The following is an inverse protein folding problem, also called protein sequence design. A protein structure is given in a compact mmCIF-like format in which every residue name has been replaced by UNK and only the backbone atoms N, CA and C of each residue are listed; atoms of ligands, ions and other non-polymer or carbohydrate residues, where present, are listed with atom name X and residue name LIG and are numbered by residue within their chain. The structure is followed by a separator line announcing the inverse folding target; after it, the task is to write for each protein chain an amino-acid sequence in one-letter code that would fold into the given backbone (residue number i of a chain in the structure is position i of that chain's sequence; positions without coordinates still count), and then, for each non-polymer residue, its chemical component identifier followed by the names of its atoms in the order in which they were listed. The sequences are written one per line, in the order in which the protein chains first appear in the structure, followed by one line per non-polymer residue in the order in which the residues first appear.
data_IF_951358539143
#
_entry.id   IF_951358539143
#
_cell.length_a   1.000
_cell.length_b   1.000
_cell.length_c   1.000
_cell.angle_alpha   90.00
_cell.angle_beta   90.00
_cell.angle_gamma   90.00
#
_symmetry.space_group_name_H-M   'P 1'
#
loop_
_entity.id
_entity.type
_entity.pdbx_description
1 polymer ?
#
# COMPACT_ATOMS: atom_id res chain seq x y z
N UNK A 1 -4.36 -5.05 5.72
CA UNK A 1 -4.05 -3.91 4.85
C UNK A 1 -2.65 -3.78 4.20
N UNK A 2 -2.45 -3.12 3.04
CA UNK A 2 -1.12 -3.21 2.64
C UNK A 2 -1.34 -2.46 1.73
N UNK A 3 0.11 -2.05 1.16
CA UNK A 3 -0.19 -0.83 0.55
C UNK A 3 0.47 -1.20 -0.91
N UNK A 4 -0.36 -0.78 -2.28
CA UNK A 4 -0.09 -1.50 -3.42
C UNK A 4 0.67 -0.87 -4.71
N UNK A 5 0.51 0.22 -4.00
CA UNK A 5 1.57 1.41 -4.53
C UNK A 5 1.15 2.59 -4.15
N UNK A 6 2.05 3.42 -4.84
CA UNK A 6 2.18 4.92 -4.76
C UNK A 6 1.94 5.73 -6.21
N UNK A 7 1.39 6.50 -6.33
CA UNK A 7 1.48 8.29 -7.62
C UNK A 7 1.98 9.15 -6.63
N UNK A 8 2.43 9.76 -7.82
CA UNK A 8 3.31 10.96 -7.55
C UNK A 8 3.26 11.59 -8.94
N UNK A 9 2.14 12.54 -9.01
CA UNK A 9 2.49 13.93 -10.01
C UNK A 9 1.79 12.28 -10.84
N UNK A 10 2.44 11.78 -12.36
CA UNK A 10 2.42 10.99 -13.45
C UNK A 10 2.49 9.52 -12.98
N UNK A 11 3.38 9.47 -12.33
CA UNK A 11 4.29 8.09 -12.09
C UNK A 11 3.61 7.36 -11.21
N UNK A 12 3.78 6.00 -11.18
CA UNK A 12 2.72 5.59 -10.61
C UNK A 12 3.91 4.44 -10.01
N UNK A 13 4.29 3.65 -9.02
CA UNK A 13 5.17 2.85 -8.36
C UNK A 13 4.24 1.98 -7.83
N UNK A 14 4.22 0.35 -8.54
CA UNK A 14 3.84 -0.51 -8.19
C UNK A 14 4.60 -0.69 -6.61
N UNK A 15 4.07 -1.36 -5.53
CA UNK A 15 4.93 -2.14 -4.44
C UNK A 15 3.62 -2.18 -3.68
N UNK A 16 3.77 -4.22 -3.35
CA UNK A 16 3.43 -4.53 -2.23
C UNK A 16 3.83 -4.75 -1.00
N UNK A 17 3.56 -3.73 -0.31
CA UNK A 17 4.09 -3.55 0.73
C UNK A 17 3.35 -3.26 2.33
N UNK A 18 3.59 -3.98 3.68
CA UNK A 18 2.75 -3.77 4.76
C UNK A 18 3.50 -2.42 5.14
N UNK A 19 2.26 -1.41 5.82
CA UNK A 19 2.40 -0.32 6.16
C UNK A 19 4.35 0.14 7.30
N UNK A 20 5.04 0.17 7.36
CA UNK A 20 6.25 0.30 8.34
C UNK A 20 7.42 1.11 8.02
N UNK A 21 8.14 1.37 9.23
CA UNK A 21 9.24 2.46 9.51
C UNK A 21 10.41 1.81 10.40
N UNK A 22 11.62 2.65 9.83
CA UNK A 22 12.45 2.15 11.09
C UNK A 22 12.38 2.84 12.29
N UNK A 23 12.34 2.01 13.66
CA UNK A 23 12.19 2.28 15.04
C UNK A 23 13.37 4.15 14.67
N UNK A 24 13.11 5.21 14.96
CA UNK A 24 13.88 6.25 15.31
C UNK A 24 14.62 6.18 16.98
N UNK A 25 15.53 6.80 17.01
CA UNK A 25 16.25 6.61 18.29
C UNK A 25 15.68 7.31 18.94
N UNK A 26 15.70 6.32 20.23
CA UNK A 26 15.04 6.72 21.37
C UNK A 26 13.44 7.12 21.91
N UNK A 27 12.79 6.13 20.49
CA UNK A 27 11.69 6.07 20.24
C UNK A 27 11.20 4.58 20.83
N UNK A 28 10.18 4.37 21.67
CA UNK A 28 9.72 3.03 21.64
C UNK A 28 8.73 2.81 20.22
N UNK A 29 8.95 1.14 20.19
CA UNK A 29 8.04 0.52 19.34
C UNK A 29 7.03 1.04 19.11
N UNK A 30 5.84 1.07 20.16
CA UNK A 30 4.48 1.62 20.06
C UNK A 30 4.41 2.82 19.75
N UNK A 31 5.71 3.94 20.07
CA UNK A 31 5.61 5.40 19.50
C UNK A 31 5.76 5.38 18.14
N UNK A 32 6.78 4.16 17.25
CA UNK A 32 6.78 4.56 15.82
C UNK A 32 5.55 3.57 15.26
N UNK A 33 4.85 2.96 15.70
CA UNK A 33 3.40 2.60 15.32
C UNK A 33 2.20 3.75 15.35
N UNK A 34 1.90 4.26 16.22
CA UNK A 34 1.01 5.49 16.05
C UNK A 34 1.30 6.82 15.33
N UNK A 35 3.09 6.65 15.02
CA UNK A 35 3.43 7.40 14.24
C UNK A 35 3.69 6.94 12.43
N UNK A 36 3.72 6.01 12.67
CA UNK A 36 3.05 4.99 10.69
C UNK A 36 1.18 5.39 10.78
N UNK A 37 1.13 4.97 11.89
CA UNK A 37 -0.66 5.53 11.64
C UNK A 37 -0.97 6.81 11.52
N UNK A 38 -0.64 7.60 11.77
CA UNK A 38 -0.47 9.31 11.64
C UNK A 38 0.53 9.58 10.13
N UNK A 39 0.93 8.83 9.79
CA UNK A 39 2.11 9.41 8.54
C UNK A 39 1.36 8.84 7.34
N UNK A 40 1.27 7.61 7.72
CA UNK A 40 1.09 6.19 6.53
C UNK A 40 -0.18 6.03 6.21
N UNK A 41 -0.84 5.45 7.31
CA UNK A 41 -2.01 5.07 7.56
C UNK A 41 -3.47 6.59 8.07
N UNK A 42 -2.67 7.66 7.72
CA UNK A 42 -3.69 8.73 8.42
C UNK A 42 -5.80 8.66 8.42
N UNK A 43 -5.50 8.54 7.33
CA UNK A 43 -6.75 8.15 6.58
C UNK A 43 -7.62 7.01 7.47
N UNK A 44 -7.32 6.06 8.29
CA UNK A 44 -7.34 5.11 9.21
C UNK A 44 -6.83 5.95 10.56
N UNK A 45 -6.83 6.82 10.88
CA UNK A 45 -6.72 7.16 12.34
C UNK A 45 -7.90 7.40 12.77
N UNK A 46 -7.58 6.68 14.10
CA UNK A 46 -9.33 6.35 14.85
C UNK A 46 -10.02 5.20 14.68
N UNK A 47 -9.77 4.83 13.43
CA UNK A 47 -10.57 3.54 13.11
C UNK A 47 -9.68 1.93 12.77
N UNK A 48 -8.07 1.99 13.37
CA UNK A 48 -7.40 1.42 14.17
C UNK A 48 -7.42 0.71 15.22
N UNK A 49 -7.35 -0.24 16.22
CA UNK A 49 -7.36 -0.76 17.11
C UNK A 49 -6.14 -1.76 17.44
N UNK A 50 -4.76 -1.41 18.22
CA UNK A 50 -4.05 -2.69 18.46
C UNK A 50 -4.23 -3.61 19.11
N UNK A 51 -4.09 -4.44 18.80
CA UNK A 51 -4.73 -5.99 19.36
C UNK A 51 -3.61 -6.54 19.81
N UNK A 52 -2.05 -6.71 19.20
CA UNK A 52 -1.40 -7.11 19.85
C UNK A 52 -0.11 -6.92 18.79
N UNK A 53 1.20 -7.04 19.65
CA UNK A 53 2.62 -6.46 18.99
C UNK A 53 3.36 -8.21 19.12
N UNK A 54 4.59 -8.49 17.94
CA UNK A 54 5.26 -9.60 18.08
C UNK A 54 6.77 -9.21 17.90
N UNK A 55 7.90 -9.50 18.21
CA UNK A 55 9.23 -9.33 17.99
C UNK A 55 9.37 -10.31 17.12
N UNK A 56 10.01 -10.06 16.17
CA UNK A 56 10.13 -11.48 14.69
C UNK A 56 11.84 -10.97 14.41
N UNK A 57 12.65 -12.19 14.78
CA UNK A 57 13.98 -11.79 14.31
C UNK A 57 14.29 -12.99 13.12
N UNK A 58 14.94 -12.44 12.31
CA UNK A 58 15.16 -12.91 10.79
C UNK A 58 16.92 -12.47 11.21
N UNK A 59 17.43 -13.50 10.12
CA UNK A 59 18.79 -13.50 10.02
C UNK A 59 19.32 -14.12 8.71
N UNK A 60 20.21 -12.61 8.14
CA UNK A 60 20.12 -12.44 6.83
C UNK A 60 21.75 -12.02 6.87
N UNK A 61 22.55 -12.00 5.29
CA UNK A 61 23.84 -11.61 5.33
C UNK A 61 23.10 -10.39 4.67
N UNK A 62 23.76 -9.83 5.05
CA UNK A 62 23.95 -8.23 4.58
C UNK A 62 24.70 -7.98 3.45
N UNK A 63 24.09 -7.79 2.19
CA UNK A 63 24.95 -7.55 0.94
C UNK A 63 25.38 -6.73 0.81
N UNK A 64 25.39 -5.29 1.88
CA UNK A 64 26.46 -4.45 1.83
C UNK A 64 27.81 -4.87 2.35
N UNK A 65 27.83 -5.76 3.96
CA UNK A 65 29.01 -5.90 4.51
C UNK A 65 29.42 -7.35 4.63
N UNK A 66 28.51 -8.19 3.88
CA UNK A 66 28.86 -9.49 3.67
C UNK A 66 28.73 -10.26 4.80
N UNK A 67 28.30 -9.35 5.95
CA UNK A 67 28.12 -10.49 7.48
C UNK A 67 26.94 -11.36 7.66
N UNK A 68 26.77 -11.69 8.81
CA UNK A 68 25.71 -12.21 8.90
C UNK A 68 24.62 -11.01 9.73
N UNK A 69 23.61 -10.55 9.55
CA UNK A 69 22.95 -9.67 10.28
C UNK A 69 22.04 -10.34 11.15
N UNK A 70 22.05 -9.70 12.52
CA UNK A 70 20.30 -9.82 12.84
C UNK A 70 19.40 -8.85 12.74
N UNK A 71 18.38 -8.82 11.79
CA UNK A 71 17.37 -8.07 11.58
C UNK A 71 16.04 -8.53 12.94
N UNK A 72 16.21 -7.48 13.46
CA UNK A 72 14.72 -7.44 14.33
C UNK A 72 13.68 -6.46 14.17
N UNK A 73 12.03 -6.91 13.67
CA UNK A 73 11.35 -6.41 13.65
C UNK A 73 9.88 -6.89 14.22
N UNK A 74 9.06 -5.08 15.07
CA UNK A 74 8.40 -5.35 15.82
C UNK A 74 7.12 -5.56 14.90
N UNK A 75 5.86 -6.82 14.31
CA UNK A 75 5.25 -6.89 13.96
C UNK A 75 3.49 -6.71 14.95
N UNK A 76 2.80 -5.75 14.12
CA UNK A 76 1.95 -5.40 15.17
C UNK A 76 0.51 -5.45 14.20
N UNK A 77 -0.29 -5.96 15.11
CA UNK A 77 -1.79 -6.68 14.44
C UNK A 77 -2.78 -5.25 15.01
N UNK A 78 -3.36 -5.36 14.20
CA UNK A 78 -4.84 -4.57 14.39
C UNK A 78 -5.91 -5.02 13.71
N UNK A 79 -7.12 -4.49 14.57
CA UNK A 79 -8.32 -4.49 14.30
C UNK A 79 -9.16 -3.16 13.56
N UNK A 80 -10.09 -3.84 12.75
CA UNK A 80 -10.90 -2.29 12.72
C UNK A 80 -11.69 -2.19 13.34
N UNK A 81 -12.10 -1.30 14.02
CA UNK A 81 -13.19 -0.98 14.52
C UNK A 81 -14.76 -0.95 13.89
N UNK A 82 -15.32 -1.98 14.55
CA UNK A 82 -16.52 -2.25 14.12
C UNK A 82 -17.89 -1.14 14.31
N UNK A 83 -17.22 -0.14 14.64
CA UNK A 83 -18.54 1.24 14.23
C UNK A 83 -18.09 1.77 12.98
N UNK A 84 -17.29 1.03 12.19
CA UNK A 84 -17.92 1.80 10.69
C UNK A 84 -19.15 1.50 10.05
N UNK A 85 -19.81 2.85 10.48
CA UNK A 85 -20.99 3.27 9.91
C UNK A 85 -20.52 3.84 8.73
N UNK A 86 -21.15 3.18 7.66
CA UNK A 86 -21.14 3.29 5.89
C UNK A 86 -20.54 4.34 5.72
N UNK A 87 -21.56 5.71 6.37
CA UNK A 87 -20.66 7.25 6.62
C UNK A 87 -19.47 7.49 6.51
N UNK A 88 -18.83 6.79 7.57
CA UNK A 88 -17.17 7.39 7.69
C UNK A 88 -16.57 6.62 6.61
N UNK A 89 -16.67 5.52 5.69
CA UNK A 89 -16.08 5.37 4.32
C UNK A 89 -16.06 6.15 3.17
N UNK A 90 -17.78 6.82 3.01
CA UNK A 90 -17.73 7.84 2.49
C UNK A 90 -17.01 9.21 2.40
N UNK A 91 -16.67 9.17 3.73
CA UNK A 91 -16.07 10.44 4.26
C UNK A 91 -14.60 10.71 4.01
N UNK A 92 -13.93 9.25 3.79
CA UNK A 92 -12.83 9.11 3.28
C UNK A 92 -13.17 9.00 1.31
N UNK A 93 -12.09 10.09 0.96
CA UNK A 93 -12.53 9.61 -0.27
C UNK A 93 -11.70 8.67 -1.35
N UNK A 94 -12.71 7.52 -0.77
CA UNK A 94 -12.41 5.81 -1.03
C UNK A 94 -13.94 5.98 -2.27
N UNK A 95 -13.40 6.37 -3.25
CA UNK A 95 -13.94 5.80 -4.33
C UNK A 95 -14.17 4.18 -4.91
N UNK A 96 -15.54 3.52 -3.74
CA UNK A 96 -15.38 1.62 -4.89
C UNK A 96 -15.27 1.85 -5.91
N UNK A 97 -13.98 1.75 -6.26
CA UNK A 97 -13.74 1.12 -7.93
C UNK A 97 -13.76 -0.35 -7.68
N UNK A 98 -15.37 -0.71 -8.50
CA UNK A 98 -15.10 -2.02 -8.23
C UNK A 98 -15.07 -2.29 -10.26
N UNK A 99 -14.06 -3.37 -10.40
CA UNK A 99 -13.96 -3.14 -11.42
C UNK A 99 -14.47 -4.45 -12.32
N UNK A 100 -14.99 -3.88 -13.15
CA UNK A 100 -14.88 -4.82 -14.25
C UNK A 100 -14.28 -5.44 -15.46
N UNK A 101 -13.42 -6.46 -14.77
CA UNK A 101 -11.75 -6.90 -15.94
C UNK A 101 -12.39 -7.93 -16.57
N UNK A 102 -13.78 -8.08 -17.31
CA UNK A 102 -14.23 -8.59 -18.87
C UNK A 102 -12.93 -8.65 -19.07
N UNK A 103 -12.36 -9.74 -20.06
CA UNK A 103 -11.85 -9.95 -21.06
C UNK A 103 -12.05 -9.40 -22.00
N UNK A 104 -13.03 -8.06 -22.10
CA UNK A 104 -13.48 -7.88 -23.62
C UNK A 104 -12.77 -6.83 -24.36
N UNK A 105 -11.50 -7.28 -24.86
CA UNK A 105 -10.99 -5.79 -26.05
C UNK A 105 -9.07 -5.54 -25.95
N UNK A 106 -8.82 -7.33 -26.13
CA UNK A 106 -7.68 -7.38 -26.68
C UNK A 106 -8.15 -8.36 -28.04
N UNK A 107 -7.68 -7.65 -29.30
CA UNK A 107 -8.64 -7.67 -30.39
C UNK A 107 -7.88 -9.48 -30.72
N UNK A 108 -8.93 -10.38 -31.16
CA UNK A 108 -8.62 -11.29 -31.59
C UNK A 108 -7.35 -11.66 -33.12
N UNK A 109 -6.39 -12.46 -32.65
CA UNK A 109 -5.95 -13.42 -33.56
C UNK A 109 -5.25 -14.64 -33.63
N UNK A 110 -5.30 -15.25 -33.61
CA UNK A 110 -5.38 -17.17 -33.23
C UNK A 110 -3.67 -17.02 -33.30
N UNK A 111 -3.53 -17.65 -32.00
CA UNK A 111 -3.19 -19.41 -30.99
C UNK A 111 -2.86 -18.99 -30.12
N UNK A 112 -3.41 -19.86 -29.21
CA UNK A 112 -3.64 -19.87 -27.78
C UNK A 112 -2.27 -20.35 -27.25
N UNK A 113 -0.70 -19.83 -27.00
CA UNK A 113 -0.27 -20.51 -25.56
C UNK A 113 -0.70 -20.79 -24.84
N UNK A 114 -0.23 -21.96 -24.14
CA UNK A 114 -0.20 -22.92 -23.08
C UNK A 114 -0.96 -21.56 -21.70
N UNK A 115 -1.89 -21.53 -20.99
CA UNK A 115 -2.19 -20.22 -20.06
C UNK A 115 -1.33 -20.49 -18.85
N UNK A 116 -0.07 -19.62 -19.07
CA UNK A 116 0.61 -19.12 -18.15
C UNK A 116 -0.08 -19.07 -16.52
N UNK A 117 -0.06 -19.42 -15.49
CA UNK A 117 0.04 -19.16 -14.42
C UNK A 117 -0.28 -17.81 -13.65
N UNK A 118 0.50 -16.61 -14.60
CA UNK A 118 0.21 -15.21 -14.42
C UNK A 118 -1.37 -14.65 -14.24
N UNK A 119 -2.40 -15.25 -15.21
CA UNK A 119 -3.89 -14.34 -15.09
C UNK A 119 -4.32 -15.07 -13.97
N UNK A 120 -4.36 -15.42 -13.17
CA UNK A 120 -5.09 -15.34 -11.49
C UNK A 120 -4.79 -14.41 -10.90
N UNK A 121 -3.85 -13.70 -10.91
CA UNK A 121 -3.15 -12.53 -10.15
C UNK A 121 -4.07 -11.09 -10.19
N UNK A 122 -4.39 -10.70 -11.94
CA UNK A 122 -5.46 -9.91 -11.54
C UNK A 122 -6.69 -10.13 -11.61
N UNK A 123 -7.22 -11.08 -11.65
CA UNK A 123 -8.44 -11.66 -11.47
C UNK A 123 -9.06 -11.89 -9.80
N UNK A 124 -8.25 -11.93 -9.36
CA UNK A 124 -8.25 -12.09 -7.64
C UNK A 124 -8.18 -10.35 -7.10
N UNK A 125 -7.37 -9.49 -7.45
CA UNK A 125 -7.62 -8.06 -7.63
C UNK A 125 -9.01 -7.50 -7.96
N UNK A 126 -9.30 -7.81 -8.71
CA UNK A 126 -10.36 -7.39 -9.38
C UNK A 126 -11.71 -7.83 -8.72
N UNK A 127 -11.65 -8.71 -7.67
CA UNK A 127 -12.83 -9.00 -6.79
C UNK A 127 -12.20 -8.09 -5.51
N UNK A 128 -11.25 -7.59 -4.86
CA UNK A 128 -10.88 -6.73 -3.98
C UNK A 128 -11.14 -5.81 -4.79
N UNK A 129 -11.61 -4.84 -2.92
CA UNK A 129 -11.98 -3.66 -2.79
C UNK A 129 -10.99 -2.84 -2.43
N UNK A 130 -10.10 -2.18 -3.79
CA UNK A 130 -8.53 -0.98 -3.47
C UNK A 130 -9.16 0.43 -2.87
N UNK A 131 -8.80 0.71 -2.00
CA UNK A 131 -8.60 2.18 -1.72
C UNK A 131 -7.75 3.07 -1.74
N UNK A 132 -8.05 4.53 -2.57
CA UNK A 132 -7.06 5.13 -3.01
C UNK A 132 -7.37 6.55 -1.86
N UNK A 133 -5.97 6.94 -0.94
CA UNK A 133 -5.82 8.20 -0.28
C UNK A 133 -4.51 8.66 -0.73
N UNK A 134 -5.06 9.97 -1.05
CA UNK A 134 -4.64 11.56 -1.18
C UNK A 134 -3.89 11.81 0.16
N UNK A 135 -2.76 11.77 0.23
CA UNK A 135 -1.74 12.15 1.35
C UNK A 135 -2.18 13.93 1.26
N UNK A 136 -2.58 14.22 2.90
CA UNK A 136 -3.33 15.04 2.69
C UNK A 136 -1.84 16.18 3.34
N UNK A 137 -1.39 17.23 2.80
CA UNK A 137 -0.05 18.49 2.86
C UNK A 137 -1.00 18.64 4.36
N UNK A 138 -0.29 18.31 5.83
CA UNK A 138 -0.46 19.27 6.64
C UNK A 138 0.48 20.53 6.31
N UNK A 139 -0.03 21.21 5.16
CA UNK A 139 0.93 22.80 4.78
C UNK A 139 1.00 23.60 5.97
N UNK A 140 -0.02 23.07 7.01
CA UNK A 140 0.30 24.07 7.92
C UNK A 140 1.31 23.85 9.34
N UNK A 141 2.43 22.77 8.99
CA UNK A 141 3.80 22.28 10.05
C UNK A 141 4.76 22.53 9.21
N UNK A 142 5.04 22.21 7.85
CA UNK A 142 6.52 22.41 7.38
C UNK A 142 6.63 23.38 6.61
N UNK A 143 7.04 24.42 7.57
CA UNK A 143 7.20 25.60 6.78
C UNK A 143 9.29 25.91 6.89
N UNK A 144 9.72 25.32 6.24
CA UNK A 144 10.91 25.92 5.96
C UNK A 144 11.00 27.18 5.75
N UNK A 145 11.85 27.94 6.53
CA UNK A 145 11.89 29.63 6.11
C UNK A 145 12.56 30.33 4.89
N UNK A 146 13.70 29.04 4.57
CA UNK A 146 14.16 29.91 3.81
C UNK A 146 14.90 28.50 2.30
N UNK A 147 14.02 28.42 1.36
CA UNK A 147 14.14 26.91 0.25
C UNK A 147 13.47 27.30 -0.76
N UNK A 148 14.13 27.38 -2.24
CA UNK A 148 13.38 27.44 -3.14
C UNK A 148 12.42 26.09 -3.45
N UNK A 149 11.21 26.04 -3.14
CA UNK A 149 9.96 25.41 -2.85
C UNK A 149 9.95 24.64 -3.80
N UNK A 150 9.69 23.81 -4.48
CA UNK A 150 9.10 22.92 -6.34
C UNK A 150 7.88 22.35 -5.27
N UNK A 151 6.89 22.88 -5.76
CA UNK A 151 5.70 22.43 -5.57
C UNK A 151 5.96 21.10 -6.34
N UNK A 152 5.66 19.86 -5.11
CA UNK A 152 5.37 18.78 -5.29
C UNK A 152 4.06 18.01 -5.28
N UNK A 153 3.42 17.70 -6.10
CA UNK A 153 1.91 17.50 -5.91
C UNK A 153 1.80 16.89 -4.83
N UNK A 154 0.43 16.61 -4.17
CA UNK A 154 0.41 15.50 -3.19
C UNK A 154 0.50 13.65 -3.57
N UNK A 155 1.25 12.85 -3.29
CA UNK A 155 1.46 11.66 -3.57
C UNK A 155 0.30 11.21 -3.00
N UNK A 156 -0.93 10.00 -4.39
CA UNK A 156 -1.43 9.50 -3.52
C UNK A 156 -0.97 7.38 -3.47
N UNK A 157 -1.76 7.42 -2.18
CA UNK A 157 -1.64 5.88 -1.64
C UNK A 157 -2.70 4.79 -2.52
N UNK A 158 -2.51 3.72 -2.73
CA UNK A 158 -3.30 2.82 -2.84
C UNK A 158 -2.89 1.87 -1.66
N UNK A 159 -4.26 1.28 -1.53
CA UNK A 159 -4.06 0.02 -0.57
C UNK A 159 -5.24 -0.89 -0.55
N UNK A 160 -5.21 -2.16 -0.30
CA UNK A 160 -5.94 -3.51 -0.29
C UNK A 160 -5.99 -4.02 1.03
N UNK A 161 -7.03 -4.96 1.12
CA UNK A 161 -7.49 -6.08 1.84
C UNK A 161 -6.85 -7.76 1.58
N UNK A 162 -5.61 -7.72 1.48
CA UNK A 162 -5.18 -9.03 1.12
C UNK A 162 -5.06 -9.88 2.27
N UNK A 163 -5.32 -11.58 1.83
CA UNK A 163 -4.98 -13.14 2.62
C UNK A 163 -3.40 -12.19 2.81
N UNK A 164 -3.15 -13.30 3.28
CA UNK A 164 -1.39 -13.90 3.41
C UNK A 164 -1.01 -13.99 2.42
N UNK A 165 -1.52 -15.47 1.73
CA UNK A 165 -1.21 -16.12 0.39
C UNK A 165 -1.02 -14.73 -0.41
N UNK A 166 -2.10 -14.13 -0.84
CA UNK A 166 -2.38 -12.72 -1.98
C UNK A 166 -1.56 -11.48 -1.55
N UNK A 167 -0.72 -11.40 -0.32
CA UNK A 167 0.39 -10.70 0.04
C UNK A 167 1.78 -11.59 -0.39
N UNK A 168 1.96 -12.54 0.13
CA UNK A 168 2.92 -13.41 -0.51
C UNK A 168 3.03 -13.11 -1.88
N UNK A 169 2.23 -13.59 -2.30
CA UNK A 169 2.02 -13.68 -4.35
C UNK A 169 2.20 -12.33 -4.58
N UNK A 170 1.44 -11.18 -4.11
CA UNK A 170 1.99 -9.56 -4.84
C UNK A 170 3.16 -8.95 -4.30
N UNK A 171 4.08 -9.58 -3.53
CA UNK A 171 4.81 -8.89 -3.03
C UNK A 171 6.31 -9.47 -3.34
N UNK A 172 5.90 -10.48 -5.17
CA UNK A 172 6.85 -10.66 -5.76
C UNK A 172 7.84 -9.73 -6.65
N UNK A 173 8.85 -9.74 -7.47
CA UNK A 173 8.90 -8.28 -8.62
C UNK A 173 8.00 -8.88 -9.53
N UNK A 174 7.62 -10.19 -9.87
CA UNK A 174 6.93 -9.95 -11.32
C UNK A 174 5.13 -9.78 -11.13
N UNK A 175 4.84 -9.68 -9.82
CA UNK A 175 3.88 -9.68 -9.37
C UNK A 175 3.62 -7.68 -9.80
N UNK A 176 4.63 -6.98 -9.09
CA UNK A 176 4.63 -5.37 -9.57
C UNK A 176 4.63 -5.01 -10.86
N UNK A 177 5.04 -5.60 -11.98
CA UNK A 177 4.76 -5.36 -13.25
C UNK A 177 3.41 -5.63 -13.80
N UNK A 178 2.57 -6.22 -13.18
CA UNK A 178 1.26 -6.65 -13.15
C UNK A 178 0.69 -5.95 -12.47
N UNK A 179 0.68 -5.10 -11.28
CA UNK A 179 0.16 -4.64 -10.20
C UNK A 179 0.04 -2.67 -10.88
N UNK A 180 0.98 -2.58 -11.55
CA UNK A 180 1.26 -1.19 -12.31
C UNK A 180 -0.06 -0.89 -13.33
N UNK A 181 -0.02 -1.65 -14.35
CA UNK A 181 -1.78 -0.89 -15.18
C UNK A 181 -2.54 -1.15 -14.14
N UNK A 182 -2.95 -1.63 -13.04
CA UNK A 182 -4.54 -1.87 -12.22
C UNK A 182 -4.42 -0.92 -11.42
N UNK A 183 -3.18 -0.01 -11.15
CA UNK A 183 -3.06 0.82 -10.45
C UNK A 183 -3.14 2.27 -11.29
N UNK A 184 -2.70 1.86 -12.73
CA UNK A 184 -3.07 3.43 -13.42
C UNK A 184 -4.16 3.34 -13.86
N UNK A 185 -4.90 2.62 -14.47
CA UNK A 185 -6.10 2.29 -14.42
C UNK A 185 -7.11 3.25 -13.19
N UNK A 186 -6.69 2.96 -11.94
CA UNK A 186 -7.65 3.43 -11.03
C UNK A 186 -7.18 5.18 -11.01
N UNK A 187 -6.15 5.77 -11.40
CA UNK A 187 -5.52 6.69 -11.31
C UNK A 187 -6.43 7.85 -11.53
N UNK A 188 -7.48 7.95 -12.59
CA UNK A 188 -7.78 8.83 -13.30
C UNK A 188 -9.30 9.09 -12.84
N UNK A 189 -9.51 8.22 -11.86
CA UNK A 189 -10.93 8.16 -10.90
C UNK A 189 -10.88 9.14 -9.55
N UNK A 190 -9.15 9.98 -9.35
CA UNK A 190 -9.55 10.21 -8.24
C UNK A 190 -9.14 11.37 -8.08
N UNK A 191 -9.18 12.37 -9.43
CA UNK A 191 -9.66 13.71 -9.77
C UNK A 191 -10.84 14.25 -8.79
#
# INVERSE_FOLDING_TARGET
FVQLGTQDGSQIVARCELPGAKQEKEELPMQAVHRIIREKLNPMKGLLEIVGSELKTDQKESRRFRMRTKYLRTEVSMNIKKELDSSHMHRLNSRRLSFDMSPRSFGHTLSSPPRSSSDNITSSLALQEVYAFKAEEDAAQCRPINSNFEFRPPATHFFAWLTDEDCERLCRPEAEAMLEPVLRSLAPHIE
#
